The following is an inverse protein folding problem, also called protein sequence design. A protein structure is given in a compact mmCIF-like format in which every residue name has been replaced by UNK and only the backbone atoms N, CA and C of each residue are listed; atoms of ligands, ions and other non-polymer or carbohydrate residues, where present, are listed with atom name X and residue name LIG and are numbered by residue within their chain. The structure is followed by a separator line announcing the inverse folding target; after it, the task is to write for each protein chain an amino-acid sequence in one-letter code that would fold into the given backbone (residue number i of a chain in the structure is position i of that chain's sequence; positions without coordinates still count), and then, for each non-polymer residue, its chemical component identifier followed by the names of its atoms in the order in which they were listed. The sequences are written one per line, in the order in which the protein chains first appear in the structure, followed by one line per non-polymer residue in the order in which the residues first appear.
data_IF_255013425739
#
_entry.id   IF_255013425739
#
_cell.length_a   1.000
_cell.length_b   1.000
_cell.length_c   1.000
_cell.angle_alpha   90.00
_cell.angle_beta   90.00
_cell.angle_gamma   90.00
#
_symmetry.space_group_name_H-M   'P 1'
#
loop_
_entity.id
_entity.type
_entity.pdbx_description
1 polymer ?
#
# COMPACT_ATOMS: atom_id res chain seq x y z
N UNK A 1 -9.47 23.71 14.47
CA UNK A 1 -8.69 24.47 13.36
C UNK A 1 -8.15 23.79 12.84
N UNK A 2 -9.08 24.31 11.50
CA UNK A 2 -8.61 23.52 9.73
C UNK A 2 -7.82 24.33 8.57
N UNK A 3 -6.73 23.82 8.56
CA UNK A 3 -5.88 24.92 7.40
C UNK A 3 -5.64 24.00 6.55
N UNK A 4 -5.42 24.58 5.05
CA UNK A 4 -5.39 24.20 3.84
C UNK A 4 -4.49 24.34 2.99
N UNK A 5 -3.45 23.52 2.76
CA UNK A 5 -2.28 23.85 1.94
C UNK A 5 -2.56 22.94 0.67
N UNK A 6 -2.76 24.32 -0.74
CA UNK A 6 -2.65 23.98 -1.98
C UNK A 6 -1.24 23.68 -2.74
N UNK A 7 -0.71 22.36 -2.79
CA UNK A 7 0.15 21.44 -2.24
C UNK A 7 0.53 20.85 -2.95
N UNK A 8 1.08 19.64 -3.58
CA UNK A 8 1.41 17.76 -3.80
C UNK A 8 1.41 17.41 -2.55
N UNK A 9 1.09 15.98 -2.55
CA UNK A 9 2.03 15.44 -1.41
C UNK A 9 3.66 14.97 -1.11
N UNK A 10 3.92 15.30 -2.62
CA UNK A 10 5.22 15.02 -2.43
C UNK A 10 5.91 16.39 -1.84
N UNK A 11 5.14 17.78 -2.34
CA UNK A 11 5.99 18.99 -1.88
C UNK A 11 5.36 19.19 -0.18
N UNK A 12 4.62 18.69 0.04
CA UNK A 12 3.99 18.85 1.63
C UNK A 12 5.18 17.79 2.50
N UNK A 13 6.16 16.99 1.96
CA UNK A 13 6.99 15.94 3.06
C UNK A 13 7.72 17.01 3.31
N UNK A 14 8.28 18.60 2.75
CA UNK A 14 9.30 19.17 3.20
C UNK A 14 8.58 20.48 3.45
N UNK A 15 7.51 20.74 3.94
CA UNK A 15 6.63 22.03 3.48
C UNK A 15 6.80 22.47 4.91
N UNK A 16 7.28 23.77 5.26
CA UNK A 16 7.92 24.30 6.83
C UNK A 16 6.54 24.46 7.47
N UNK A 17 5.12 24.71 7.12
CA UNK A 17 3.93 24.82 8.34
C UNK A 17 3.65 23.12 8.61
N UNK A 18 4.13 22.17 7.75
CA UNK A 18 3.91 21.00 8.09
C UNK A 18 4.71 20.28 9.14
N UNK A 19 4.50 19.71 10.63
CA UNK A 19 5.34 19.24 11.39
C UNK A 19 6.06 17.61 10.97
N UNK A 20 7.37 17.74 12.03
CA UNK A 20 8.16 16.41 11.11
C UNK A 20 7.30 15.15 11.64
N UNK A 21 6.30 15.04 12.36
CA UNK A 21 5.73 14.00 12.43
C UNK A 21 4.26 14.07 13.17
N UNK A 22 3.38 13.50 11.98
CA UNK A 22 2.02 13.55 12.52
C UNK A 22 1.10 12.33 12.97
N UNK A 23 0.11 12.98 13.69
CA UNK A 23 -0.75 11.84 14.25
C UNK A 23 -0.83 10.96 13.74
N UNK A 24 -1.93 11.12 12.69
CA UNK A 24 -3.16 10.91 11.94
C UNK A 24 -3.13 11.21 10.50
N UNK A 25 -2.79 10.61 9.00
CA UNK A 25 -2.85 10.52 7.77
C UNK A 25 -4.30 9.96 7.75
N UNK A 26 -4.95 10.61 7.17
CA UNK A 26 -6.60 10.23 6.47
C UNK A 26 -6.22 10.22 4.65
N UNK A 27 -6.69 9.16 4.23
CA UNK A 27 -7.17 8.89 2.67
C UNK A 27 -8.34 8.94 2.34
N UNK A 28 -9.26 9.26 2.05
CA UNK A 28 -10.51 8.89 1.86
C UNK A 28 -10.79 9.06 0.44
N UNK A 29 -11.15 8.10 -0.75
CA UNK A 29 -11.13 7.86 -2.02
C UNK A 29 -10.34 8.37 -2.34
N UNK A 30 -8.94 8.23 -2.13
CA UNK A 30 -7.54 8.63 -2.79
C UNK A 30 -7.58 7.21 -3.78
N UNK A 31 -7.67 7.71 -5.78
CA UNK A 31 -7.73 6.92 -6.63
C UNK A 31 -6.38 6.73 -6.65
N UNK A 32 -6.73 5.12 -7.74
CA UNK A 32 -5.24 4.71 -7.85
C UNK A 32 -4.00 4.79 -6.73
N UNK A 33 -2.82 5.14 -7.40
CA UNK A 33 -1.16 5.90 -6.98
C UNK A 33 -1.56 7.10 -5.70
N UNK A 34 -2.70 7.58 -5.79
CA UNK A 34 -2.89 8.96 -4.65
C UNK A 34 -3.22 8.31 -2.93
N UNK A 35 -3.61 7.00 -2.94
CA UNK A 35 -3.38 5.97 -1.75
C UNK A 35 -1.90 6.00 -1.55
N UNK A 36 -1.21 5.39 -2.47
CA UNK A 36 0.35 5.10 -2.10
C UNK A 36 1.31 6.46 -1.67
N UNK A 37 0.87 7.64 -2.33
CA UNK A 37 1.45 8.64 -1.68
C UNK A 37 1.33 9.08 -0.77
N UNK A 38 -0.33 8.80 -0.33
CA UNK A 38 -0.25 8.88 1.64
C UNK A 38 -0.16 8.07 2.32
N UNK A 39 0.22 7.24 1.66
CA UNK A 39 0.96 6.10 2.65
C UNK A 39 2.86 6.85 2.69
N UNK A 40 3.09 6.67 1.52
CA UNK A 40 4.34 7.39 1.48
C UNK A 40 4.94 8.55 2.28
N UNK A 41 3.97 9.41 2.57
CA UNK A 41 3.97 10.87 3.07
C UNK A 41 3.52 10.13 4.42
N UNK A 42 2.96 9.57 4.71
CA UNK A 42 2.54 8.73 6.23
C UNK A 42 4.40 8.51 7.07
N UNK A 43 4.69 7.37 6.00
CA UNK A 43 5.85 6.63 6.45
C UNK A 43 6.73 7.54 6.61
N UNK A 44 7.11 8.76 5.87
CA UNK A 44 8.04 9.71 6.27
C UNK A 44 7.70 10.50 7.07
N UNK A 45 6.66 10.75 7.40
CA UNK A 45 6.24 11.74 8.53
C UNK A 45 6.53 11.06 9.75
N UNK A 46 6.26 9.28 9.95
CA UNK A 46 6.69 8.79 11.02
C UNK A 46 5.09 8.99 11.80
N UNK A 47 4.00 9.20 11.02
CA UNK A 47 2.33 9.32 11.49
C UNK A 47 2.15 7.65 12.22
N UNK A 48 1.25 8.11 13.44
CA UNK A 48 1.33 7.26 14.47
C UNK A 48 -0.29 6.16 13.99
N UNK A 49 -0.87 6.65 13.09
CA UNK A 49 -1.92 6.25 12.78
C UNK A 49 -2.05 6.68 10.95
N UNK A 50 -2.91 5.34 10.31
CA UNK A 50 -3.35 5.64 8.75
C UNK A 50 -5.16 5.07 8.82
N UNK A 51 -5.33 6.14 7.81
CA UNK A 51 -6.89 5.16 7.86
C UNK A 51 -7.32 5.77 6.08
N UNK A 52 -7.27 4.55 5.67
CA UNK A 52 -7.19 4.58 3.99
C UNK A 52 -8.46 3.82 3.74
N UNK A 53 -9.18 4.64 2.61
CA UNK A 53 -10.48 3.72 1.93
C UNK A 53 -10.13 3.61 0.57
N UNK A 54 -9.38 2.84 0.08
CA UNK A 54 -9.18 3.03 -1.22
C UNK A 54 -10.32 2.82 -2.30
N UNK A 55 -10.10 3.19 -3.63
CA UNK A 55 -11.96 2.99 -4.43
C UNK A 55 -11.73 2.80 -5.65
N UNK A 56 -10.27 2.78 -5.74
CA UNK A 56 -9.85 2.59 -7.13
C UNK A 56 -8.86 2.37 -7.47
N UNK A 57 -8.02 1.28 -8.16
CA UNK A 57 -6.59 0.72 -8.43
C UNK A 57 -6.85 0.01 -10.05
N UNK A 58 -6.03 0.76 -10.84
CA UNK A 58 -5.65 0.35 -12.21
C UNK A 58 -4.49 0.13 -12.03
N UNK A 59 -3.63 0.41 -11.93
CA UNK A 59 -2.01 0.34 -12.06
C UNK A 59 -1.39 -1.04 -11.83
N UNK A 60 -1.99 -1.82 -10.88
CA UNK A 60 -1.64 -3.19 -11.01
C UNK A 60 -1.96 -3.87 -11.79
N UNK A 61 -3.74 -3.89 -12.02
CA UNK A 61 -4.43 -4.47 -12.84
C UNK A 61 -3.76 -4.07 -14.83
N UNK A 62 -3.46 -2.76 -15.04
CA UNK A 62 -2.57 -2.46 -16.08
C UNK A 62 -1.45 -3.53 -16.30
N UNK A 63 -0.62 -3.61 -15.29
CA UNK A 63 0.51 -4.61 -15.44
C UNK A 63 0.40 -5.48 -16.01
N UNK A 64 -0.51 -6.31 -15.16
CA UNK A 64 -1.27 -7.93 -14.93
C UNK A 64 -1.23 -8.22 -16.43
N UNK A 65 -2.14 -7.22 -17.03
CA UNK A 65 -2.64 -7.52 -18.38
C UNK A 65 -1.78 -7.77 -19.11
N UNK A 66 -0.43 -6.58 -19.22
CA UNK A 66 0.70 -5.96 -20.25
C UNK A 66 1.50 -7.78 -20.33
N UNK A 67 1.73 -8.20 -18.99
CA UNK A 67 2.67 -9.06 -18.51
C UNK A 67 1.72 -10.52 -18.76
N UNK A 68 0.30 -10.69 -18.94
CA UNK A 68 -0.26 -11.94 -19.02
C UNK A 68 0.00 -12.68 -17.85
N UNK A 69 0.33 -11.59 -16.60
CA UNK A 69 0.76 -12.64 -15.71
C UNK A 69 1.64 -14.04 -16.08
N UNK A 70 2.80 -14.04 -16.69
CA UNK A 70 3.32 -15.35 -16.73
C UNK A 70 3.29 -16.52 -16.11
N UNK A 71 3.41 -16.44 -14.58
CA UNK A 71 3.37 -17.16 -13.52
C UNK A 71 1.97 -18.04 -13.56
N UNK A 72 0.69 -17.08 -13.72
CA UNK A 72 -0.75 -17.27 -13.96
C UNK A 72 -0.88 -18.13 -14.80
N UNK A 73 -0.98 -17.67 -16.45
CA UNK A 73 -1.23 -17.79 -17.43
C UNK A 73 -1.00 -19.31 -17.47
N UNK A 74 0.07 -20.28 -17.09
CA UNK A 74 -0.18 -21.74 -16.85
C UNK A 74 -1.09 -22.53 -15.74
N UNK A 75 -1.93 -21.75 -15.14
CA UNK A 75 -2.45 -22.31 -14.29
C UNK A 75 -4.03 -22.03 -14.68
N UNK A 76 -5.04 -22.84 -13.77
CA UNK A 76 -6.25 -22.85 -13.77
C UNK A 76 -6.34 -21.40 -13.18
N UNK A 77 -6.03 -20.70 -12.84
CA UNK A 77 -6.21 -19.17 -12.63
C UNK A 77 -6.15 -18.20 -13.89
N UNK A 78 -5.73 -18.42 -14.89
CA UNK A 78 -4.87 -17.82 -16.50
C UNK A 78 -7.01 -17.39 -16.38
N UNK A 79 -8.16 -18.23 -15.80
CA UNK A 79 -9.56 -17.51 -16.42
C UNK A 79 -9.69 -16.44 -15.78
N UNK A 80 -9.16 -15.92 -14.88
CA UNK A 80 -9.09 -14.62 -14.20
C UNK A 80 -8.62 -13.54 -15.98
N UNK A 81 -8.08 -13.72 -16.72
CA UNK A 81 -7.57 -12.77 -17.23
C UNK A 81 -8.18 -12.72 -18.60
N UNK A 82 -9.22 -13.70 -18.74
CA UNK A 82 -10.24 -13.80 -19.86
C UNK A 82 -10.98 -12.47 -20.26
N UNK A 83 -11.79 -12.04 -18.50
CA UNK A 83 -12.62 -10.70 -18.50
C UNK A 83 -12.01 -9.69 -18.25
N UNK A 84 -11.96 -8.79 -19.16
CA UNK A 84 -11.11 -7.21 -18.02
C UNK A 84 -11.80 -7.14 -16.37
N UNK A 85 -12.98 -7.39 -16.05
CA UNK A 85 -13.45 -7.02 -15.30
C UNK A 85 -12.80 -7.74 -14.08
N UNK A 86 -12.78 -9.13 -14.08
CA UNK A 86 -11.83 -9.71 -13.25
C UNK A 86 -10.48 -9.49 -13.39
N UNK A 87 -9.86 -9.31 -14.12
CA UNK A 87 -8.35 -8.72 -14.19
C UNK A 87 -8.34 -7.15 -13.40
N UNK A 88 -9.32 -6.34 -13.39
CA UNK A 88 -9.39 -4.99 -12.80
C UNK A 88 -9.86 -5.40 -11.02
N UNK A 89 -10.40 -6.30 -10.93
CA UNK A 89 -11.21 -6.83 -9.70
C UNK A 89 -10.10 -7.18 -9.05
N UNK A 90 -9.29 -8.29 -9.49
CA UNK A 90 -8.07 -8.90 -9.16
C UNK A 90 -7.01 -7.65 -9.18
N UNK A 91 -6.72 -7.23 -9.62
CA UNK A 91 -5.49 -6.22 -9.51
C UNK A 91 -5.93 -5.75 -8.40
N UNK A 92 -7.51 -4.60 -8.14
CA UNK A 92 -7.55 -3.84 -7.25
C UNK A 92 -7.35 -4.81 -5.97
N UNK A 93 -7.96 -5.50 -5.59
CA UNK A 93 -7.78 -6.58 -4.24
C UNK A 93 -5.81 -6.83 -4.03
N UNK A 94 -5.24 -7.32 -4.79
CA UNK A 94 -4.02 -7.54 -5.06
C UNK A 94 -2.97 -5.96 -4.33
N UNK A 95 -3.26 -5.35 -4.87
CA UNK A 95 -2.88 -3.76 -4.46
C UNK A 95 -3.24 -3.22 -3.01
N UNK A 96 -4.32 -4.16 -2.64
CA UNK A 96 -4.66 -3.58 -1.02
C UNK A 96 -3.48 -4.38 -0.37
N UNK A 97 -3.33 -5.51 -0.89
CA UNK A 97 -2.74 -6.91 0.05
C UNK A 97 -1.10 -6.40 -0.36
N UNK A 98 -0.94 -5.61 -1.14
CA UNK A 98 0.65 -5.32 -1.34
C UNK A 98 0.49 -3.96 -0.51
N UNK A 99 -0.40 -3.05 -0.54
CA UNK A 99 -0.38 -2.08 0.64
C UNK A 99 -0.02 -2.06 2.05
N UNK A 100 -1.01 -3.61 2.40
CA UNK A 100 -0.74 -4.13 3.79
C UNK A 100 0.18 -4.37 4.34
N UNK A 101 0.98 -5.15 3.16
CA UNK A 101 2.29 -5.78 3.69
C UNK A 101 3.36 -5.14 3.75
N UNK A 102 3.23 -3.85 2.74
CA UNK A 102 4.41 -2.43 2.58
C UNK A 102 4.23 -1.73 4.03
N UNK A 103 3.30 -1.37 4.64
CA UNK A 103 2.62 -1.22 5.99
C UNK A 103 3.67 -2.07 6.74
N UNK A 104 2.90 -3.15 7.05
CA UNK A 104 3.73 -4.27 8.26
C UNK A 104 5.25 -4.23 8.28
N UNK A 105 5.88 -4.04 7.06
CA UNK A 105 7.29 -4.29 6.78
C UNK A 105 7.70 -3.22 6.86
N UNK A 106 6.84 -1.48 7.20
CA UNK A 106 7.73 -0.38 7.48
C UNK A 106 7.26 -0.25 9.54
N UNK A 107 6.87 -1.49 10.07
CA UNK A 107 6.32 -1.34 11.02
C UNK A 107 5.21 -1.38 11.87
N UNK A 108 4.19 -0.88 11.11
CA UNK A 108 2.61 -1.01 11.47
C UNK A 108 1.68 -2.17 11.77
N UNK A 109 0.99 -2.39 12.41
CA UNK A 109 -0.03 -3.10 12.54
C UNK A 109 -1.19 -2.96 11.78
N UNK A 110 -1.36 -3.83 10.78
CA UNK A 110 -2.78 -3.31 9.78
C UNK A 110 -4.01 -4.16 9.85
N UNK A 111 -4.86 -3.76 9.95
CA UNK A 111 -6.19 -4.50 10.43
C UNK A 111 -7.02 -3.82 8.81
N UNK A 112 -7.55 -5.06 8.51
CA UNK A 112 -8.42 -4.43 7.03
C UNK A 112 -10.13 -4.92 7.66
N UNK A 113 -11.00 -4.12 7.35
CA UNK A 113 -12.49 -4.25 7.58
C UNK A 113 -13.25 -3.56 6.36
N UNK A 114 -14.40 -3.19 6.61
CA UNK A 114 -14.97 -2.55 5.75
C UNK A 114 -15.64 -1.39 6.78
N UNK A 115 -15.59 0.03 5.58
CA UNK A 115 -15.81 1.42 6.12
C UNK A 115 -17.71 1.20 6.57
N UNK A 116 -18.24 0.87 5.53
CA UNK A 116 -19.98 0.47 5.53
C UNK A 116 -20.14 -1.16 5.18
N UNK A 117 -21.33 -1.54 5.90
CA UNK A 117 -21.99 -2.53 5.18
C UNK A 117 -21.96 -2.77 3.39
N UNK A 118 -21.73 -4.02 2.85
CA UNK A 118 -21.16 -4.05 1.50
C UNK A 118 -22.87 -4.05 0.65
N UNK A 119 -23.95 -4.21 1.21
CA UNK A 119 -24.98 -3.77 0.84
C UNK A 119 -25.04 -2.23 0.13
N UNK A 120 -24.53 -1.15 0.82
CA UNK A 120 -24.13 -0.22 0.86
C UNK A 120 -23.33 0.06 -0.41
N UNK A 121 -21.93 -0.34 -0.64
CA UNK A 121 -20.85 -0.07 -1.45
C UNK A 121 -19.74 -1.74 -1.31
N UNK A 122 -19.87 -1.80 -2.75
CA UNK A 122 -18.37 -3.30 -2.72
C UNK A 122 -17.49 -2.52 -2.75
N UNK A 123 -16.96 -1.12 -3.14
CA UNK A 123 -15.77 -0.96 -2.31
C UNK A 123 -16.00 -0.10 -1.53
N UNK A 124 -16.26 -0.66 -0.18
CA UNK A 124 -16.14 0.19 1.15
C UNK A 124 -14.72 -0.63 1.68
N UNK A 125 -13.32 -1.00 1.14
CA UNK A 125 -12.31 -1.53 2.52
C UNK A 125 -11.88 -0.17 3.11
N UNK A 126 -11.61 -0.41 4.02
CA UNK A 126 -11.33 0.21 5.35
C UNK A 126 -9.72 -0.51 5.72
N UNK A 127 -8.63 0.68 5.41
CA UNK A 127 -7.15 -0.19 5.55
C UNK A 127 -6.81 0.79 7.33
N UNK A 128 -6.76 -0.05 8.37
CA UNK A 128 -6.09 0.66 9.93
C UNK A 128 -4.87 0.44 9.83
N UNK A 129 -3.97 1.44 9.71
CA UNK A 129 -2.55 0.82 9.76
C UNK A 129 -2.28 2.07 11.60
N UNK A 130 -1.66 1.08 12.32
CA UNK A 130 -1.04 1.73 13.57
C UNK A 130 0.43 1.38 13.87
N UNK A 131 1.14 2.27 14.28
CA UNK A 131 2.74 2.51 14.24
C UNK A 131 3.09 1.65 15.63
N UNK A 132 3.58 0.66 15.55
CA UNK A 132 3.81 -0.25 16.60
C UNK A 132 5.49 0.59 17.16
N UNK A 133 5.11 0.52 18.78
CA UNK A 133 6.30 1.12 19.48
C UNK A 133 7.64 -0.11 19.91
N UNK A 134 7.12 -1.48 19.64
CA UNK A 134 7.87 -2.54 20.23
C UNK A 134 8.33 -2.75 18.61
N UNK A 135 9.97 -3.04 18.70
CA UNK A 135 10.47 -3.11 17.77
C UNK A 135 10.52 -5.32 17.24
N UNK A 136 9.62 -4.80 16.63
CA UNK A 136 9.60 -6.51 16.05
C UNK A 136 10.01 -6.89 14.55
N UNK A 137 11.09 -6.71 14.58
CA UNK A 137 12.13 -6.61 13.61
C UNK A 137 11.78 -7.91 12.61
N UNK A 138 11.93 -9.42 13.48
CA UNK A 138 11.63 -10.74 12.77
C UNK A 138 9.99 -10.25 12.06
N UNK A 139 9.50 -9.37 12.40
CA UNK A 139 7.64 -9.69 11.76
C UNK A 139 7.82 -8.79 10.47
N UNK A 140 8.55 -7.84 11.15
CA UNK A 140 8.84 -6.74 9.81
C UNK A 140 9.42 -7.40 8.70
N UNK A 141 10.41 -8.15 8.95
CA UNK A 141 11.18 -8.45 8.44
C UNK A 141 10.50 -9.71 7.12
N UNK A 142 9.87 -10.22 7.91
CA UNK A 142 8.92 -11.82 7.32
C UNK A 142 7.54 -10.81 6.71
N UNK A 143 7.20 -9.78 6.79
CA UNK A 143 6.00 -8.91 5.46
C UNK A 143 6.85 -8.77 4.44
N UNK A 144 8.30 -7.76 4.85
CA UNK A 144 9.17 -7.80 3.44
C UNK A 144 9.05 -8.93 2.57
N UNK A 145 9.46 -9.37 2.99
CA UNK A 145 9.79 -11.47 2.63
C UNK A 145 8.01 -11.92 1.66
N UNK A 146 7.10 -11.57 2.74
CA UNK A 146 6.06 -11.98 1.85
C UNK A 146 5.56 -10.88 0.43
N UNK A 147 6.04 -9.59 0.75
CA UNK A 147 5.60 -8.36 -0.25
C UNK A 147 6.50 -8.76 -1.46
N UNK A 148 7.73 -8.89 -1.38
CA UNK A 148 8.39 -9.53 -2.14
C UNK A 148 8.24 -10.83 -2.92
N UNK A 149 7.78 -11.73 -2.35
CA UNK A 149 6.87 -13.28 -2.60
C UNK A 149 6.11 -12.79 -3.77
N UNK A 150 5.35 -12.21 -2.99
CA UNK A 150 3.48 -11.79 -4.29
C UNK A 150 4.36 -10.88 -5.38
N UNK A 151 5.01 -10.17 -5.64
CA UNK A 151 5.05 -9.18 -6.62
C UNK A 151 5.87 -10.47 -7.55
N UNK A 152 6.92 -11.16 -7.22
CA UNK A 152 7.86 -12.17 -7.92
C UNK A 152 6.98 -12.84 -8.56
N UNK A 153 5.92 -13.63 -7.49
CA UNK A 153 5.27 -14.65 -8.07
C UNK A 153 3.84 -14.11 -9.01
N UNK A 154 3.67 -13.22 -9.12
CA UNK A 154 2.63 -12.23 -10.02
C UNK A 154 3.02 -11.68 -11.07
N UNK A 155 5.02 -11.65 -10.99
CA UNK A 155 5.56 -11.20 -12.30
C UNK A 155 5.34 -9.98 -12.25
N UNK A 156 5.44 -9.05 -11.03
CA UNK A 156 5.21 -7.73 -10.95
C UNK A 156 6.83 -7.16 -10.62
N UNK A 157 7.98 -7.08 -11.28
CA UNK A 157 9.08 -6.95 -10.56
C UNK A 157 9.24 -5.16 -10.35
N UNK A 158 8.93 -4.78 -11.50
CA UNK A 158 8.78 -2.85 -12.07
C UNK A 158 7.94 -2.76 -10.78
N UNK A 159 7.04 -2.83 -9.75
CA UNK A 159 6.00 -2.11 -9.09
C UNK A 159 6.95 -2.53 -7.43
N UNK A 160 8.35 -3.14 -7.47
CA UNK A 160 9.11 -2.94 -6.78
C UNK A 160 9.49 -1.79 -5.79
N UNK A 161 9.79 -0.42 -6.68
CA UNK A 161 9.96 0.97 -6.32
C UNK A 161 8.80 0.89 -5.75
N UNK A 162 7.79 1.12 -6.58
CA UNK A 162 5.93 1.63 -5.81
C UNK A 162 5.82 1.16 -4.41
N UNK A 163 6.13 0.09 -3.88
CA UNK A 163 6.24 -0.06 -2.70
C UNK A 163 7.59 -0.25 -1.95
N UNK A 164 8.06 0.61 -1.85
CA UNK A 164 9.21 0.67 -1.27
C UNK A 164 10.26 -0.18 -0.72
N UNK A 165 10.35 -1.31 -1.72
CA UNK A 165 11.01 -2.70 -0.93
C UNK A 165 12.49 -2.39 -0.96
N UNK A 166 12.96 -1.90 -1.72
CA UNK A 166 14.58 -1.29 -1.40
C UNK A 166 14.97 -0.96 -0.17
N UNK A 167 13.92 0.29 0.40
CA UNK A 167 13.96 1.44 1.02
C UNK A 167 13.70 0.13 2.42
N UNK A 168 13.00 -0.84 2.24
CA UNK A 168 12.46 -1.41 3.73
C UNK A 168 13.49 -2.56 4.06
N UNK A 169 14.64 -2.85 2.86
CA UNK A 169 16.08 -3.48 3.46
C UNK A 169 16.87 -2.17 3.91
N UNK A 170 16.86 -1.27 3.44
CA UNK A 170 18.37 -0.56 4.47
C UNK A 170 17.50 0.40 5.56
N UNK A 171 16.65 -0.26 5.98
CA UNK A 171 16.00 0.35 7.40
C UNK A 171 16.44 -0.55 8.13
N UNK A 172 17.19 -1.77 7.93
CA UNK A 172 17.64 -2.67 8.93
C UNK A 172 18.90 -2.68 9.18
N UNK A 173 19.54 -1.67 8.86
CA UNK A 173 20.93 -1.25 8.73
C UNK A 173 21.40 -0.07 9.76
N UNK A 174 20.72 0.58 10.62
CA UNK A 174 20.96 1.86 11.38
C UNK A 174 20.49 2.04 12.60
N UNK A 175 21.28 0.24 13.65
CA UNK A 175 20.94 0.77 14.99
C UNK A 175 22.65 0.06 15.51
N UNK A 176 23.27 0.99 15.03
CA UNK A 176 24.54 0.39 16.02
C UNK A 176 25.84 1.89 16.48
N UNK A 177 25.38 2.57 17.54
CA UNK A 177 25.72 2.52 18.98
C UNK A 177 25.77 3.77 19.55
#
# INVERSE_FOLDING_TARGET
RMDFLATTVQEALTHPDLPARIDVVTALHACDTATDDAIAFGLAKHASHMVLVPCCQAEVAGVLRQHKALSLSRSPLAELWRHPLHTREFGSQITNVLRCLQLEASGYSVTVTELVGWEHSMKNELILARRMTDDRHGARERARQRLVQVLDELGLPELKARFAVDQLASGSSTVTA
#
